data_IF_031683194318
#
_entry.id   IF_031683194318
#
_cell.length_a   1.000
_cell.length_b   1.000
_cell.length_c   1.000
_cell.angle_alpha   90.00
_cell.angle_beta   90.00
_cell.angle_gamma   90.00
#
_symmetry.space_group_name_H-M   'P 1'
#
loop_
_entity.id
_entity.type
_entity.pdbx_description
1 polymer ?
#
# COMPACT_ATOMS: atom_id res chain seq x y z
N UNK A 1 19.57 55.82 42.97
CA UNK A 1 19.22 55.79 41.81
C UNK A 1 18.32 54.97 41.10
N UNK A 2 16.68 55.32 40.93
CA UNK A 2 15.76 54.25 41.01
C UNK A 2 15.15 53.72 39.54
N UNK A 3 14.77 52.67 39.39
CA UNK A 3 14.31 52.28 38.17
C UNK A 3 13.21 52.78 37.47
N UNK A 4 13.18 52.98 36.39
CA UNK A 4 11.96 53.84 35.87
C UNK A 4 11.22 52.44 35.31
N UNK A 5 10.05 52.69 35.97
CA UNK A 5 8.65 51.57 35.58
C UNK A 5 8.24 52.75 34.28
N UNK A 6 7.92 51.47 32.95
CA UNK A 6 7.08 51.86 31.80
C UNK A 6 5.33 51.70 32.48
N UNK A 7 4.47 52.11 31.45
CA UNK A 7 3.17 52.19 31.69
C UNK A 7 3.09 51.22 30.34
N UNK A 8 2.31 49.90 30.91
CA UNK A 8 1.07 49.10 30.58
C UNK A 8 0.21 50.00 29.85
N UNK A 9 -0.04 50.02 28.45
CA UNK A 9 -1.26 50.56 27.63
C UNK A 9 -2.18 49.19 27.32
N UNK A 10 -3.10 49.29 27.64
CA UNK A 10 -4.36 47.85 27.54
C UNK A 10 -5.76 48.61 26.76
N UNK A 11 -5.71 49.16 25.66
CA UNK A 11 -6.49 49.67 25.21
C UNK A 11 -7.50 48.18 24.76
N UNK A 12 -9.53 48.77 25.22
CA UNK A 12 -10.11 47.46 24.57
C UNK A 12 -10.60 47.61 22.77
N UNK A 13 -11.62 46.53 23.26
CA UNK A 13 -12.46 46.37 21.54
C UNK A 13 -11.24 45.30 20.72
N UNK A 14 -12.17 44.65 19.93
CA UNK A 14 -13.15 44.97 19.47
C UNK A 14 -14.39 43.13 19.49
N UNK A 15 -15.54 43.50 19.24
CA UNK A 15 -16.77 42.32 19.34
C UNK A 15 -16.09 41.06 18.10
N UNK A 16 -16.91 39.90 18.77
CA UNK A 16 -16.85 38.39 17.98
C UNK A 16 -18.33 39.09 17.03
N UNK A 17 -18.31 38.21 15.35
CA UNK A 17 -19.58 38.43 14.94
C UNK A 17 -19.71 36.70 14.88
N UNK A 18 -21.42 36.52 15.40
CA UNK A 18 -22.53 35.31 15.21
C UNK A 18 -22.39 34.92 13.89
N UNK A 19 -21.98 33.81 13.75
CA UNK A 19 -21.60 32.76 12.50
C UNK A 19 -23.40 32.45 12.74
N UNK A 20 -23.94 33.13 11.69
CA UNK A 20 -25.62 32.56 11.90
C UNK A 20 -25.00 31.11 10.82
N UNK A 21 -25.75 29.62 11.06
CA UNK A 21 -25.87 28.99 10.02
C UNK A 21 -26.19 29.43 8.65
N UNK A 22 -25.78 29.07 7.60
CA UNK A 22 -26.25 29.08 6.11
C UNK A 22 -26.09 27.59 5.78
N UNK A 23 -27.38 27.29 5.37
CA UNK A 23 -28.10 26.57 4.11
C UNK A 23 -27.27 25.38 3.39
N UNK A 24 -27.60 24.47 4.13
CA UNK A 24 -27.75 23.22 3.42
C UNK A 24 -28.05 23.27 1.68
N UNK A 25 -27.49 23.04 0.69
CA UNK A 25 -27.67 23.23 -1.01
C UNK A 25 -27.39 22.12 -1.06
N UNK A 26 -27.89 20.85 -0.87
CA UNK A 26 -27.97 19.52 -1.44
C UNK A 26 -29.91 19.47 -2.25
N UNK A 27 -29.34 19.61 -3.03
CA UNK A 27 -30.99 19.36 -4.13
C UNK A 27 -31.13 18.41 -4.09
N UNK A 28 -32.93 17.39 -4.35
CA UNK A 28 -32.80 16.46 -4.13
C UNK A 28 -33.01 15.77 -6.01
N UNK A 29 -31.90 15.02 -5.93
CA UNK A 29 -31.88 13.57 -6.89
C UNK A 29 -33.17 12.92 -7.13
N UNK A 30 -33.34 13.57 -8.35
CA UNK A 30 -34.88 12.92 -8.68
C UNK A 30 -34.23 11.14 -9.47
N UNK A 31 -34.66 10.19 -8.55
CA UNK A 31 -34.75 9.09 -9.12
C UNK A 31 -35.45 8.90 -9.82
N UNK A 32 -35.43 8.58 -10.89
CA UNK A 32 -36.34 8.10 -12.27
C UNK A 32 -36.30 6.64 -11.92
N UNK A 33 -37.63 5.49 -11.94
CA UNK A 33 -37.79 3.98 -11.81
C UNK A 33 -37.65 3.74 -13.22
N UNK A 34 -36.82 2.39 -12.97
CA UNK A 34 -37.20 1.02 -13.80
C UNK A 34 -37.26 1.40 -15.43
N UNK A 35 -35.90 0.34 -16.05
CA UNK A 35 -36.74 -0.72 -16.98
C UNK A 35 -36.18 -1.91 -16.28
N UNK A 36 -36.58 -2.81 -16.53
CA UNK A 36 -36.99 -4.42 -16.13
C UNK A 36 -35.41 -4.87 -17.74
N UNK A 37 -34.53 -5.66 -17.55
CA UNK A 37 -33.15 -6.52 -18.01
C UNK A 37 -33.75 -8.02 -18.29
N UNK A 38 -34.31 -8.11 -19.30
CA UNK A 38 -34.96 -9.30 -19.72
C UNK A 38 -33.27 -10.19 -19.31
N UNK A 39 -33.76 -11.62 -18.26
CA UNK A 39 -32.43 -12.56 -18.71
C UNK A 39 -33.39 -14.11 -19.32
N UNK A 40 -31.83 -13.89 -20.53
CA UNK A 40 -32.25 -14.97 -21.16
C UNK A 40 -31.67 -15.83 -20.23
N UNK A 41 -32.51 -17.10 -19.42
CA UNK A 41 -32.13 -18.46 -19.33
C UNK A 41 -31.51 -19.25 -20.36
N UNK A 42 -30.42 -20.62 -20.13
CA UNK A 42 -29.72 -20.94 -20.78
C UNK A 42 -29.90 -21.77 -22.18
N UNK A 43 -28.53 -21.76 -22.66
CA UNK A 43 -28.07 -22.85 -23.82
C UNK A 43 -27.74 -24.14 -22.92
N UNK A 44 -28.04 -24.93 -22.94
CA UNK A 44 -27.67 -26.39 -22.97
C UNK A 44 -26.52 -26.48 -23.74
N UNK A 45 -25.44 -26.87 -22.82
CA UNK A 45 -23.82 -27.60 -23.96
C UNK A 45 -24.03 -28.92 -23.73
N UNK A 46 -23.87 -29.62 -24.42
CA UNK A 46 -23.80 -31.24 -23.89
C UNK A 46 -22.14 -31.72 -23.72
N UNK A 47 -22.33 -32.89 -22.79
CA UNK A 47 -21.14 -33.29 -22.22
C UNK A 47 -21.02 -34.50 -23.65
N UNK A 48 -19.51 -34.13 -23.78
CA UNK A 48 -18.29 -34.97 -24.60
C UNK A 48 -17.95 -36.33 -23.98
N UNK A 49 -18.43 -37.52 -23.61
CA UNK A 49 -17.44 -38.03 -23.20
C UNK A 49 -16.42 -38.80 -24.66
N UNK A 50 -15.70 -39.08 -23.94
CA UNK A 50 -14.25 -39.69 -24.95
C UNK A 50 -13.43 -40.39 -24.26
N UNK A 51 -13.90 -41.46 -24.12
CA UNK A 51 -13.13 -42.57 -23.54
C UNK A 51 -12.20 -43.21 -24.85
N UNK A 52 -11.08 -43.32 -24.74
CA UNK A 52 -10.16 -44.54 -24.88
C UNK A 52 -8.78 -44.66 -24.97
N UNK A 53 -8.13 -46.02 -24.04
CA UNK A 53 -6.93 -46.46 -24.29
C UNK A 53 -5.04 -45.69 -25.24
N UNK A 54 -4.30 -45.93 -24.78
CA UNK A 54 -3.41 -47.34 -24.83
C UNK A 54 -1.77 -46.55 -24.48
N UNK A 55 -1.65 -47.56 -23.88
CA UNK A 55 -0.35 -48.37 -23.27
C UNK A 55 0.86 -47.56 -23.36
N UNK A 56 1.68 -47.99 -22.02
CA UNK A 56 3.37 -47.06 -21.40
C UNK A 56 4.18 -47.83 -22.38
N UNK A 57 5.10 -46.45 -23.25
CA UNK A 57 6.18 -47.30 -23.61
C UNK A 57 7.65 -46.87 -22.43
N UNK A 58 7.79 -48.33 -22.15
CA UNK A 58 9.06 -48.42 -21.35
C UNK A 58 10.11 -47.34 -21.90
N UNK A 59 10.75 -46.36 -21.55
CA UNK A 59 12.29 -45.88 -22.45
C UNK A 59 12.89 -46.09 -21.31
N UNK A 60 14.11 -46.20 -21.30
CA UNK A 60 15.59 -46.31 -20.81
C UNK A 60 15.85 -45.39 -20.12
N UNK A 61 16.14 -46.10 -18.78
CA UNK A 61 16.86 -45.19 -17.55
C UNK A 61 17.90 -43.60 -17.69
N UNK A 62 16.58 -42.86 -17.60
CA UNK A 62 18.09 -41.47 -17.46
C UNK A 62 18.19 -41.36 -16.30
N UNK A 63 19.65 -41.77 -16.02
CA UNK A 63 20.59 -41.53 -14.97
C UNK A 63 19.74 -39.62 -14.70
N UNK A 64 19.14 -39.70 -13.42
CA UNK A 64 19.25 -38.26 -12.91
C UNK A 64 20.34 -37.48 -11.74
N UNK A 65 20.91 -37.16 -12.26
CA UNK A 65 22.02 -36.41 -11.87
C UNK A 65 21.57 -35.69 -10.78
N UNK A 66 21.04 -36.43 -9.60
CA UNK A 66 21.04 -35.32 -8.45
C UNK A 66 21.83 -33.82 -8.10
N UNK A 67 21.11 -33.14 -8.54
CA UNK A 67 21.91 -31.72 -8.55
C UNK A 67 22.74 -31.23 -6.67
N UNK A 68 23.63 -30.61 -6.99
CA UNK A 68 24.07 -30.83 -5.62
C UNK A 68 23.29 -30.06 -4.92
N UNK A 69 22.73 -30.35 -3.46
CA UNK A 69 22.27 -30.22 -2.45
C UNK A 69 23.28 -29.06 -2.09
N UNK A 70 22.70 -27.22 -2.47
CA UNK A 70 23.40 -26.40 -2.16
C UNK A 70 22.90 -26.07 -0.89
N UNK A 71 23.59 -26.56 0.09
CA UNK A 71 23.18 -26.30 1.60
C UNK A 71 23.24 -24.74 1.77
N UNK A 72 21.40 -24.03 1.97
CA UNK A 72 21.33 -22.92 2.48
C UNK A 72 22.55 -21.84 2.85
N UNK A 73 23.32 -21.09 3.01
CA UNK A 73 24.20 -20.72 3.79
C UNK A 73 23.23 -20.10 5.38
N UNK A 74 23.51 -20.46 6.60
CA UNK A 74 22.60 -19.88 7.76
C UNK A 74 23.35 -19.20 7.75
N UNK A 75 22.86 -17.65 7.17
CA UNK A 75 24.05 -16.24 7.21
C UNK A 75 23.06 -15.87 8.68
N UNK A 76 23.83 -16.04 9.92
CA UNK A 76 23.26 -15.64 10.87
C UNK A 76 23.99 -14.00 11.00
N UNK A 77 23.24 -13.15 10.32
CA UNK A 77 23.51 -11.56 10.44
C UNK A 77 23.33 -11.56 11.79
N UNK A 78 23.98 -10.60 12.65
CA UNK A 78 23.60 -9.72 13.80
C UNK A 78 23.10 -8.78 13.63
N UNK A 79 21.69 -9.07 14.68
CA UNK A 79 20.01 -7.93 14.55
C UNK A 79 20.86 -6.54 14.46
N UNK A 80 20.95 -5.83 13.26
CA UNK A 80 21.16 -5.04 12.68
C UNK A 80 20.25 -4.10 13.27
N UNK A 81 20.10 -2.89 13.81
CA UNK A 81 19.51 -1.86 14.76
C UNK A 81 18.64 -1.36 13.65
N UNK A 82 17.51 -1.60 14.04
CA UNK A 82 16.23 -0.91 13.89
C UNK A 82 16.30 0.62 13.12
N UNK A 83 16.99 1.22 13.90
CA UNK A 83 17.33 2.47 13.74
C UNK A 83 18.36 2.93 12.36
N UNK A 84 19.46 2.24 12.51
CA UNK A 84 20.50 2.02 11.37
C UNK A 84 19.71 2.00 10.25
N UNK A 85 18.55 0.54 10.08
CA UNK A 85 17.89 0.48 9.14
C UNK A 85 16.89 1.44 8.53
N UNK A 86 16.49 2.29 9.71
CA UNK A 86 15.70 3.44 9.20
C UNK A 86 16.30 4.62 8.39
N UNK A 87 17.54 4.69 9.32
CA UNK A 87 18.53 6.04 8.71
C UNK A 87 18.83 5.46 7.43
N UNK A 88 19.17 4.33 7.17
CA UNK A 88 19.79 3.95 5.65
C UNK A 88 18.51 4.30 4.69
N UNK A 89 17.07 4.02 4.72
CA UNK A 89 16.20 3.90 4.09
C UNK A 89 15.86 5.66 4.08
N UNK A 90 15.87 6.83 5.57
CA UNK A 90 16.03 7.86 5.05
C UNK A 90 16.52 8.17 4.08
N UNK A 91 18.00 7.75 4.05
CA UNK A 91 19.16 8.52 3.15
C UNK A 91 19.33 8.38 2.10
N UNK A 92 18.51 7.02 1.34
CA UNK A 92 18.58 6.59 0.21
C UNK A 92 17.43 7.66 -0.77
N UNK A 93 16.26 7.98 -0.11
CA UNK A 93 15.33 9.10 -0.99
C UNK A 93 15.91 10.43 -0.34
N UNK A 94 16.75 10.85 0.48
CA UNK A 94 17.92 12.34 0.50
C UNK A 94 18.47 12.63 -0.89
N UNK A 95 19.24 11.11 -1.37
CA UNK A 95 20.32 11.62 -2.39
C UNK A 95 19.49 10.92 -3.52
N UNK A 96 19.64 12.11 -4.88
CA UNK A 96 18.81 11.34 -6.17
C UNK A 96 19.89 10.57 -6.78
N UNK A 97 20.73 9.96 -6.00
CA UNK A 97 21.99 9.33 -7.06
C UNK A 97 21.78 8.02 -6.54
N UNK A 98 21.15 7.71 -5.73
CA UNK A 98 21.23 6.16 -4.84
C UNK A 98 20.44 4.94 -6.06
N UNK A 99 20.81 4.15 -6.81
CA UNK A 99 20.36 2.89 -7.58
C UNK A 99 18.87 2.21 -6.95
N UNK A 100 17.88 2.21 -7.91
CA UNK A 100 16.67 1.85 -7.04
C UNK A 100 16.74 0.40 -6.79
N UNK A 101 17.76 -0.52 -7.11
CA UNK A 101 18.30 -1.78 -6.25
C UNK A 101 18.56 -1.51 -5.18
N UNK A 102 19.30 -0.88 -4.63
CA UNK A 102 19.63 0.06 -3.00
C UNK A 102 18.31 0.12 -2.91
N UNK A 103 17.89 1.14 -3.18
CA UNK A 103 16.91 1.35 -2.60
C UNK A 103 15.66 0.50 -1.98
N UNK A 104 15.35 -0.62 -3.09
CA UNK A 104 14.61 -1.81 -2.82
C UNK A 104 15.06 -2.41 -1.51
N UNK A 105 16.72 -2.35 -1.47
CA UNK A 105 17.42 -3.26 -0.54
C UNK A 105 16.71 -3.11 1.04
N UNK A 106 17.10 -1.24 1.17
CA UNK A 106 17.56 -0.77 2.27
C UNK A 106 15.18 -0.55 2.68
N UNK A 107 14.66 -0.76 2.07
CA UNK A 107 13.40 -0.69 2.12
C UNK A 107 12.56 -2.46 2.61
N UNK A 108 13.17 -3.31 1.50
CA UNK A 108 13.18 -4.75 2.09
C UNK A 108 13.65 -4.84 3.69
N UNK A 109 14.70 -4.79 4.27
CA UNK A 109 15.43 -4.76 5.49
C UNK A 109 14.73 -3.87 6.33
N UNK A 110 14.19 -3.05 6.11
CA UNK A 110 13.44 -2.22 7.09
C UNK A 110 12.11 -2.66 7.27
N UNK A 111 11.52 -3.01 6.05
CA UNK A 111 10.21 -3.46 6.49
C UNK A 111 10.31 -4.87 6.96
N UNK A 112 10.91 -5.86 6.77
CA UNK A 112 11.33 -6.76 7.45
C UNK A 112 11.19 -6.34 8.72
N UNK A 113 12.22 -5.76 9.45
CA UNK A 113 12.23 -5.70 10.73
C UNK A 113 11.38 -5.10 11.59
N UNK A 114 10.69 -4.33 11.05
CA UNK A 114 9.83 -3.44 11.73
C UNK A 114 8.93 -4.83 11.40
N UNK A 115 8.14 -5.77 10.74
CA UNK A 115 7.49 -6.63 10.85
C UNK A 115 7.88 -7.68 11.77
N UNK A 116 9.21 -7.95 12.03
CA UNK A 116 9.95 -8.92 13.44
C UNK A 116 9.24 -8.57 14.98
N UNK A 117 9.73 -6.75 14.60
CA UNK A 117 9.28 -6.22 15.40
C UNK A 117 8.41 -6.34 16.59
N UNK A 118 6.88 -6.16 15.47
CA UNK A 118 5.54 -6.01 15.62
C UNK A 118 4.77 -7.29 15.59
N UNK A 119 5.59 -8.40 15.28
CA UNK A 119 4.86 -9.66 14.88
C UNK A 119 5.80 -10.85 15.13
N UNK A 120 6.56 -10.68 16.25
CA UNK A 120 7.43 -11.43 16.79
C UNK A 120 6.98 -13.38 16.73
N UNK A 121 7.85 -13.91 16.00
CA UNK A 121 7.76 -15.04 16.39
C UNK A 121 7.42 -16.20 18.32
N UNK A 122 8.13 -15.00 18.88
CA UNK A 122 7.48 -15.53 20.35
C UNK A 122 6.16 -15.10 20.91
N UNK A 123 5.25 -14.93 19.68
CA UNK A 123 3.99 -15.00 19.65
C UNK A 123 3.33 -15.57 18.90
N UNK A 124 4.25 -16.44 18.71
CA UNK A 124 3.70 -17.64 17.51
C UNK A 124 3.23 -16.94 16.00
N UNK A 125 3.69 -15.62 15.68
CA UNK A 125 3.92 -14.99 14.47
C UNK A 125 5.09 -15.48 13.46
N UNK A 126 4.76 -15.21 12.16
CA UNK A 126 5.72 -15.96 11.13
C UNK A 126 6.01 -15.16 10.17
N UNK A 127 7.02 -14.73 9.84
CA UNK A 127 7.28 -13.31 8.87
C UNK A 127 7.95 -14.04 7.26
N UNK A 128 7.40 -13.69 6.71
CA UNK A 128 7.85 -14.31 4.76
C UNK A 128 8.07 -13.69 3.83
N UNK A 129 8.74 -13.31 2.63
CA UNK A 129 8.54 -12.40 1.49
C UNK A 129 7.54 -13.53 1.17
N UNK A 130 6.83 -12.53 0.68
CA UNK A 130 5.66 -13.21 -0.50
C UNK A 130 5.79 -12.93 -1.92
N UNK A 131 5.35 -13.34 -2.82
CA UNK A 131 5.04 -13.73 -4.15
C UNK A 131 4.01 -12.59 -4.47
N UNK A 132 3.90 -11.38 -4.76
CA UNK A 132 2.79 -10.65 -5.80
C UNK A 132 1.68 -11.65 -6.58
N UNK A 133 0.48 -11.02 -6.44
CA UNK A 133 -0.64 -12.28 -7.42
C UNK A 133 -0.17 -11.89 -8.84
N UNK A 134 -0.76 -12.63 -9.52
CA UNK A 134 -0.64 -12.26 -11.42
C UNK A 134 -0.71 -10.71 -11.21
N UNK A 135 0.31 -10.16 -11.68
CA UNK A 135 0.81 -8.61 -11.97
C UNK A 135 1.11 -8.66 -13.65
N UNK A 136 0.42 -7.50 -14.39
CA UNK A 136 0.86 -7.44 -15.64
C UNK A 136 2.25 -6.82 -15.63
N UNK A 137 3.01 -7.24 -16.61
CA UNK A 137 4.38 -7.12 -17.14
C UNK A 137 4.40 -5.17 -16.78
N UNK A 138 3.43 -4.90 -17.16
CA UNK A 138 3.63 -3.15 -16.60
C UNK A 138 3.43 -2.77 -14.90
N UNK A 139 3.06 -3.82 -14.05
CA UNK A 139 3.12 -3.00 -12.97
C UNK A 139 1.62 -2.81 -12.70
N UNK A 140 2.06 -1.84 -11.79
CA UNK A 140 0.31 -0.47 -11.16
C UNK A 140 0.59 0.53 -11.81
N UNK A 141 -0.39 0.82 -12.59
CA UNK A 141 -0.62 2.50 -13.22
C UNK A 141 -1.73 3.25 -12.22
N UNK A 142 -0.95 4.17 -12.22
CA UNK A 142 -1.56 5.60 -11.35
C UNK A 142 -1.73 7.00 -12.50
N UNK A 143 -3.62 7.57 -12.03
CA UNK A 143 -3.71 8.52 -13.34
C UNK A 143 -3.03 9.76 -12.93
N UNK A 144 -3.08 10.18 -13.89
CA UNK A 144 -1.62 11.71 -13.67
C UNK A 144 -3.33 12.76 -13.91
N UNK A 145 -2.98 14.09 -13.04
CA UNK A 145 -3.93 14.55 -12.67
C UNK A 145 -4.41 15.38 -13.82
N UNK A 146 -5.33 16.03 -14.08
CA UNK A 146 -5.66 17.10 -15.19
C UNK A 146 -5.18 18.23 -14.78
N UNK A 147 -5.04 19.21 -15.44
CA UNK A 147 -4.01 20.40 -15.86
C UNK A 147 -4.89 21.61 -14.66
N UNK A 148 -6.62 21.19 -14.48
CA UNK A 148 -7.26 21.86 -13.69
C UNK A 148 -7.65 21.14 -12.41
N UNK A 149 -6.99 20.65 -12.38
CA UNK A 149 -7.07 19.58 -10.89
C UNK A 149 -5.97 20.27 -9.70
N UNK A 150 -6.66 20.58 -8.70
CA UNK A 150 -5.42 20.78 -7.47
C UNK A 150 -4.70 19.65 -7.24
N UNK A 151 -3.27 20.26 -6.74
CA UNK A 151 -2.52 19.07 -6.02
C UNK A 151 -2.92 18.27 -5.45
N UNK A 152 -3.01 16.73 -5.78
CA UNK A 152 -3.02 15.86 -4.51
C UNK A 152 -2.89 15.39 -3.30
N UNK A 153 -1.44 16.02 -2.99
CA UNK A 153 -0.89 15.71 -1.65
C UNK A 153 -1.09 17.09 -1.01
N UNK A 154 -1.60 16.92 0.24
CA UNK A 154 -1.08 18.50 1.02
C UNK A 154 0.36 18.49 1.36
N UNK A 155 0.88 17.52 1.44
CA UNK A 155 2.22 17.43 2.13
C UNK A 155 3.70 17.48 0.83
N UNK A 156 2.70 17.89 -0.56
CA UNK A 156 3.74 17.62 -1.43
C UNK A 156 3.89 19.74 -1.21
N UNK A 157 5.08 19.74 -1.49
CA UNK A 157 5.96 21.37 -0.86
C UNK A 157 5.79 21.31 -2.45
N UNK A 158 4.84 23.05 -2.85
CA UNK A 158 3.83 23.73 -3.56
C UNK A 158 5.32 23.83 -4.34
N UNK A 159 5.50 23.59 -5.90
CA UNK A 159 6.13 23.59 -6.63
C UNK A 159 6.43 25.50 -6.85
N UNK A 160 7.78 25.83 -6.08
CA UNK A 160 7.76 27.82 -6.39
C UNK A 160 7.62 27.63 -7.70
N UNK A 161 5.89 28.11 -7.91
CA UNK A 161 5.59 28.39 -9.54
C UNK A 161 6.93 29.06 -10.81
N UNK A 162 7.26 27.95 -11.84
CA UNK A 162 8.44 29.45 -11.98
C UNK A 162 7.67 30.18 -12.97
N UNK A 163 8.22 31.68 -12.86
CA UNK A 163 7.98 32.63 -13.18
C UNK A 163 7.89 32.65 -14.79
N UNK A 164 6.33 31.93 -15.25
CA UNK A 164 5.77 32.17 -16.42
C UNK A 164 6.51 32.94 -17.74
N UNK A 165 7.53 33.08 -18.48
CA UNK A 165 7.75 34.23 -19.03
C UNK A 165 6.72 34.35 -20.00
N UNK A 166 6.18 35.68 -20.31
CA UNK A 166 4.98 36.18 -20.89
C UNK A 166 5.33 35.34 -22.11
N UNK A 167 5.11 34.70 -23.11
CA UNK A 167 5.58 34.19 -24.25
C UNK A 167 4.44 33.81 -24.90
N UNK A 168 3.57 33.92 -25.36
CA UNK A 168 2.71 32.93 -26.11
C UNK A 168 3.08 31.59 -26.56
N UNK A 169 2.41 30.60 -26.15
CA UNK A 169 2.29 29.13 -26.11
C UNK A 169 1.84 28.61 -27.68
N UNK A 170 2.71 28.37 -28.66
CA UNK A 170 2.45 27.33 -29.18
C UNK A 170 2.44 26.29 -28.86
N UNK A 171 0.67 25.79 -29.23
CA UNK A 171 0.12 24.51 -28.59
C UNK A 171 1.18 22.91 -29.20
N UNK A 172 2.26 22.77 -28.74
CA UNK A 172 2.94 21.17 -28.20
C UNK A 172 1.89 20.60 -27.32
N UNK A 173 1.06 19.53 -28.21
CA UNK A 173 0.44 18.06 -27.80
C UNK A 173 1.43 17.32 -27.65
N UNK A 174 2.49 17.20 -26.32
CA UNK A 174 2.93 16.42 -25.79
C UNK A 174 1.96 15.31 -25.47
N UNK A 175 2.06 13.93 -26.34
CA UNK A 175 1.18 12.83 -26.25
C UNK A 175 2.02 12.19 -24.91
N UNK A 176 2.14 12.81 -23.95
CA UNK A 176 2.53 12.27 -22.41
C UNK A 176 1.01 11.27 -21.79
N UNK A 177 1.61 9.84 -21.67
CA UNK A 177 0.87 9.71 -21.35
C UNK A 177 0.39 9.57 -20.01
N UNK A 178 -1.17 9.76 -19.93
CA UNK A 178 -2.49 10.17 -18.63
C UNK A 178 -1.96 9.26 -17.25
N UNK A 179 -0.65 8.44 -17.55
CA UNK A 179 -0.70 7.39 -16.18
C UNK A 179 0.74 7.81 -16.13
N UNK A 180 0.99 7.24 -14.92
CA UNK A 180 2.17 6.76 -14.06
C UNK A 180 2.67 4.98 -13.98
N UNK A 181 3.48 4.84 -14.00
CA UNK A 181 3.84 3.49 -14.16
C UNK A 181 4.73 2.99 -12.93
N UNK A 182 4.39 1.87 -11.97
CA UNK A 182 5.54 1.39 -11.33
C UNK A 182 5.29 -0.31 -11.49
N UNK A 183 6.64 -0.23 -12.54
CA UNK A 183 6.72 -1.95 -12.81
C UNK A 183 7.33 -2.84 -11.91
N UNK A 184 6.94 -3.95 -11.54
CA UNK A 184 6.46 -5.36 -10.66
C UNK A 184 8.17 -5.15 -10.03
N UNK A 185 9.15 -5.17 -10.80
CA UNK A 185 10.39 -5.08 -10.28
C UNK A 185 10.62 -3.90 -9.23
N UNK A 186 9.88 -2.85 -9.62
CA UNK A 186 9.95 -2.33 -8.36
C UNK A 186 8.78 -2.54 -7.12
N UNK A 187 8.84 -3.58 -6.91
CA UNK A 187 7.53 -4.03 -5.78
C UNK A 187 8.10 -5.61 -5.44
N UNK A 188 7.76 -5.25 -3.57
CA UNK A 188 7.75 -6.80 -3.19
C UNK A 188 6.90 -6.63 -2.01
N UNK A 189 6.34 -8.09 -1.24
CA UNK A 189 5.81 -8.17 -0.49
C UNK A 189 6.72 -8.90 0.15
N UNK A 190 5.62 -8.82 1.76
CA UNK A 190 5.56 -9.77 2.71
C UNK A 190 4.34 -10.21 3.46
N UNK A 191 4.19 -11.28 4.09
CA UNK A 191 3.27 -11.62 4.68
C UNK A 191 3.73 -11.91 6.15
N UNK A 192 2.85 -11.63 7.12
CA UNK A 192 3.23 -12.27 8.69
C UNK A 192 1.75 -12.69 8.29
N UNK A 193 2.15 -14.29 9.28
CA UNK A 193 1.47 -15.59 9.66
C UNK A 193 1.24 -15.57 10.93
N UNK A 194 0.05 -15.65 11.18
CA UNK A 194 -0.22 -16.09 13.11
C UNK A 194 -0.41 -17.46 13.00
N UNK A 195 0.05 -18.28 13.99
CA UNK A 195 -0.53 -19.70 14.51
C UNK A 195 -2.21 -20.11 14.89
N UNK A 196 -3.08 -20.73 14.10
CA UNK A 196 -4.04 -20.98 15.08
C UNK A 196 -3.74 -22.13 15.66
N UNK A 197 -4.58 -22.45 16.78
CA UNK A 197 -4.40 -23.93 17.01
C UNK A 197 -5.75 -24.17 16.80
N UNK A 198 -5.76 -25.17 15.78
CA UNK A 198 -6.97 -26.20 15.86
C UNK A 198 -7.25 -26.93 16.70
N UNK A 199 -8.52 -28.19 16.25
CA UNK A 199 -9.08 -29.63 17.24
C UNK A 199 -7.72 -30.69 16.61
N UNK A 200 -6.50 -30.35 17.15
CA UNK A 200 -5.11 -31.48 17.12
C UNK A 200 -4.45 -31.03 16.22
N UNK A 201 -4.73 -30.19 15.66
CA UNK A 201 -3.19 -29.27 14.67
C UNK A 201 -3.04 -27.90 14.53
N UNK A 202 -2.19 -27.34 14.37
CA UNK A 202 -1.63 -25.90 14.58
C UNK A 202 -1.33 -25.31 12.74
N UNK A 203 -2.11 -24.72 12.31
CA UNK A 203 -1.92 -23.89 11.33
C UNK A 203 -1.31 -22.41 11.07
N UNK A 204 -0.31 -22.48 10.48
CA UNK A 204 0.05 -20.64 10.12
C UNK A 204 -1.11 -19.71 8.82
N UNK A 205 -2.03 -19.16 9.77
CA UNK A 205 -2.77 -18.34 8.72
C UNK A 205 -2.45 -16.85 8.03
N UNK A 206 -2.24 -16.08 7.39
CA UNK A 206 -2.29 -14.75 7.15
C UNK A 206 -3.09 -13.30 7.97
N UNK A 207 -1.96 -13.21 8.90
CA UNK A 207 -2.38 -12.17 9.56
C UNK A 207 -2.83 -10.70 9.16
N UNK A 208 -1.41 -10.74 8.42
CA UNK A 208 -1.63 -9.14 7.84
C UNK A 208 0.26 -9.33 6.70
N UNK A 209 -0.57 -8.47 5.69
CA UNK A 209 0.80 -8.17 4.60
C UNK A 209 1.48 -6.69 4.30
N UNK A 210 2.39 -6.62 4.26
CA UNK A 210 3.04 -5.50 4.31
C UNK A 210 3.50 -5.45 2.09
N UNK A 211 2.90 -4.80 2.09
CA UNK A 211 3.86 -4.50 0.44
C UNK A 211 4.79 -3.33 0.34
N UNK A 212 6.04 -3.58 -0.52
CA UNK A 212 6.68 -1.90 -1.03
C UNK A 212 6.61 -1.96 -2.60
N UNK A 213 6.39 -0.64 -2.54
CA UNK A 213 6.36 -0.41 -3.69
C UNK A 213 7.66 1.18 -3.80
N UNK A 214 8.37 0.73 -4.36
CA UNK A 214 9.62 1.98 -4.89
C UNK A 214 8.92 3.02 -6.50
N UNK A 215 8.99 4.44 -5.77
CA UNK A 215 8.44 5.07 -6.70
C UNK A 215 9.57 6.63 -6.53
N UNK A 216 10.50 7.07 -7.55
CA UNK A 216 11.45 8.21 -7.80
C UNK A 216 10.24 8.71 -7.30
N UNK A 217 8.84 9.07 -6.82
CA UNK A 217 8.26 10.44 -6.57
C UNK A 217 8.12 11.78 -7.61
N UNK A 218 9.13 11.37 -8.35
CA UNK A 218 9.30 12.37 -9.84
C UNK A 218 8.10 13.30 -10.57
N UNK A 219 7.25 12.38 -10.43
CA UNK A 219 6.13 12.43 -11.02
C UNK A 219 4.41 13.25 -9.93
N UNK A 220 5.30 12.50 -8.55
CA UNK A 220 3.96 12.61 -7.68
C UNK A 220 3.58 13.57 -7.42
N UNK A 221 3.70 14.93 -7.70
CA UNK A 221 3.16 16.35 -7.79
C UNK A 221 2.20 16.07 -8.77
N UNK A 222 2.30 15.46 -9.59
CA UNK A 222 1.35 15.47 -10.92
C UNK A 222 0.28 13.79 -10.52
N UNK A 223 -0.17 13.11 -9.80
CA UNK A 223 -0.58 11.96 -9.68
C UNK A 223 -2.24 12.74 -9.37
N UNK A 224 -3.21 12.38 -9.62
CA UNK A 224 -4.56 12.42 -9.27
C UNK A 224 -5.13 12.20 -7.49
N UNK A 225 -5.83 12.59 -6.97
CA UNK A 225 -6.50 12.29 -5.81
C UNK A 225 -6.81 10.99 -5.97
N UNK A 226 -7.87 10.47 -6.88
CA UNK A 226 -8.27 9.48 -7.23
C UNK A 226 -7.46 7.90 -6.83
N UNK A 227 -5.98 7.99 -6.87
CA UNK A 227 -5.08 6.84 -6.76
C UNK A 227 -5.09 6.86 -4.98
N UNK A 228 -5.35 7.56 -4.22
CA UNK A 228 -5.46 7.36 -2.69
C UNK A 228 -6.23 5.82 -2.64
N UNK A 229 -7.44 6.02 -2.84
CA UNK A 229 -7.75 4.14 -3.30
C UNK A 229 -7.77 3.59 -3.65
N UNK A 230 -6.96 3.46 -5.04
CA UNK A 230 -6.05 2.55 -6.12
C UNK A 230 -4.82 1.96 -5.60
N UNK A 231 -4.13 2.53 -4.66
CA UNK A 231 -3.08 2.17 -4.05
C UNK A 231 -3.13 1.28 -3.26
N UNK A 232 -4.21 1.04 -2.03
CA UNK A 232 -4.67 -0.23 -1.60
C UNK A 232 -4.59 -1.35 -2.13
N UNK A 233 -5.27 -1.44 -3.91
CA UNK A 233 -5.82 -2.41 -3.71
C UNK A 233 -4.14 -3.33 -4.20
N UNK A 234 -3.44 -3.22 -4.47
CA UNK A 234 -1.84 -4.28 -4.48
C UNK A 234 -2.02 -4.94 -2.98
N UNK A 235 -2.70 -4.58 -1.90
CA UNK A 235 -3.05 -5.56 -0.73
C UNK A 235 -4.15 -7.06 -0.94
N UNK A 236 -5.05 -6.35 -2.24
CA UNK A 236 -6.52 -7.16 -2.31
C UNK A 236 -6.18 -8.80 -2.33
N UNK A 237 -5.16 -9.09 -3.04
CA UNK A 237 -5.01 -10.02 -3.81
C UNK A 237 -4.05 -10.71 -2.70
N UNK A 238 -2.95 -10.06 -2.10
CA UNK A 238 -2.59 -10.79 -0.84
C UNK A 238 -3.19 -11.24 0.48
N UNK A 239 -4.30 -10.17 0.62
CA UNK A 239 -4.78 -10.60 1.77
C UNK A 239 -6.44 -11.91 1.47
N UNK A 240 -6.70 -11.25 0.18
CA UNK A 240 -8.06 -12.01 0.19
C UNK A 240 -8.20 -13.25 -0.70
N UNK A 241 -7.07 -12.79 -1.91
CA UNK A 241 -7.16 -14.22 -2.59
C UNK A 241 -6.17 -15.39 -2.21
N UNK A 242 -5.07 -14.73 -1.63
CA UNK A 242 -3.73 -15.62 -0.96
C UNK A 242 -3.85 -15.80 0.35
N UNK A 243 -3.84 -14.77 0.94
CA UNK A 243 -4.43 -15.04 2.48
C UNK A 243 -5.73 -15.36 3.30
N UNK A 244 -6.99 -15.24 2.69
CA UNK A 244 -8.51 -15.89 2.71
C UNK A 244 -8.66 -15.27 4.07
N UNK A 245 -8.02 -13.91 3.72
CA UNK A 245 -8.73 -12.79 4.84
C UNK A 245 -10.14 -12.18 4.23
N UNK A 246 -11.27 -12.65 5.68
CA UNK A 246 -12.84 -11.73 5.10
C UNK A 246 -12.72 -10.33 5.66
N UNK A 247 -12.12 -10.01 7.47
CA UNK A 247 -12.06 -8.66 7.64
C UNK A 247 -10.47 -8.72 8.10
N UNK A 248 -9.46 -7.67 7.62
CA UNK A 248 -8.63 -7.48 8.12
C UNK A 248 -7.52 -6.07 8.10
N UNK A 249 -6.24 -6.38 8.25
CA UNK A 249 -5.80 -5.03 7.74
C UNK A 249 -4.04 -4.89 6.80
N UNK A 250 -4.02 -4.14 6.36
CA UNK A 250 -2.58 -4.20 5.43
C UNK A 250 -1.71 -3.00 5.55
N UNK A 251 -0.30 -2.91 4.80
CA UNK A 251 0.65 -2.13 5.51
C UNK A 251 1.31 -2.05 3.94
N UNK A 252 1.44 -0.41 3.25
CA UNK A 252 1.85 -0.32 2.34
C UNK A 252 3.32 0.90 2.35
N UNK A 253 4.38 0.31 2.38
CA UNK A 253 5.53 1.20 1.85
C UNK A 253 5.47 1.76 0.23
N UNK A 254 4.82 2.77 0.30
CA UNK A 254 4.98 4.15 -0.96
C UNK A 254 5.86 4.71 -1.11
N UNK A 255 7.49 5.04 -1.36
CA UNK A 255 8.38 5.23 -1.80
C UNK A 255 8.50 5.78 -0.14
N UNK A 256 8.71 7.21 0.21
CA UNK A 256 9.49 7.25 1.78
C UNK A 256 7.85 7.04 2.69
N UNK A 257 7.06 6.80 2.36
CA UNK A 257 6.06 7.04 3.01
C UNK A 257 5.21 5.46 3.59
N UNK A 258 4.70 5.00 5.13
CA UNK A 258 4.12 3.99 5.45
C UNK A 258 2.78 4.38 5.11
N UNK A 259 2.03 3.57 4.76
CA UNK A 259 0.50 4.15 4.82
C UNK A 259 -0.02 2.45 5.39
N UNK A 260 -1.40 2.59 5.97
CA UNK A 260 -2.12 1.57 6.39
C UNK A 260 -3.29 1.78 5.82
N UNK A 261 -3.63 0.42 6.05
CA UNK A 261 -5.03 0.08 5.46
C UNK A 261 -5.82 -0.53 6.15
N UNK A 262 -7.00 -0.80 5.82
CA UNK A 262 -8.22 -1.65 6.24
C UNK A 262 -8.85 -2.69 5.10
N UNK A 263 -8.78 -4.29 5.20
CA UNK A 263 -9.38 -4.53 3.77
C UNK A 263 -10.90 -5.18 4.58
N UNK A 264 -11.74 -5.46 4.04
CA UNK A 264 -12.84 -6.15 3.96
C UNK A 264 -13.52 -6.83 2.68
N UNK A 265 -13.54 -8.09 2.57
CA UNK A 265 -14.10 -8.96 1.42
C UNK A 265 -15.17 -8.73 0.90
N UNK A 266 -16.15 -8.13 2.09
CA UNK A 266 -17.56 -7.86 1.83
C UNK A 266 -17.95 -6.30 1.20
N UNK A 267 -16.73 -6.09 0.97
CA UNK A 267 -16.88 -4.37 0.33
C UNK A 267 -16.62 -4.92 -1.27
N UNK A 268 -17.96 -4.69 -1.86
CA UNK A 268 -17.84 -5.31 -3.16
C UNK A 268 -16.61 -3.73 -4.19
N UNK A 269 -16.72 -3.21 -3.49
CA UNK A 269 -16.58 -1.90 -4.35
C UNK A 269 -15.42 -1.63 -3.71
N UNK A 270 -14.82 -0.98 -3.29
CA UNK A 270 -13.68 -0.66 -2.52
C UNK A 270 -12.91 -1.91 -1.04
N UNK A 271 -12.64 -3.10 -1.37
CA UNK A 271 -12.08 -3.85 -0.57
C UNK A 271 -10.72 -3.40 0.47
N UNK A 272 -10.23 -2.75 0.05
CA UNK A 272 -9.26 -1.54 0.69
C UNK A 272 -9.48 -0.23 0.70
N UNK A 273 -9.56 0.16 2.12
CA UNK A 273 -9.71 1.64 2.75
C UNK A 273 -8.21 1.70 3.17
N UNK A 274 -7.88 3.44 3.18
CA UNK A 274 -7.09 4.10 4.55
C UNK A 274 -8.14 3.89 5.85
N UNK A 275 -6.56 3.39 6.53
CA UNK A 275 -7.54 3.59 7.93
C UNK A 275 -8.01 4.45 8.73
N UNK A 276 -8.70 4.03 9.30
CA UNK A 276 -9.41 5.33 10.01
C UNK A 276 -8.70 6.30 10.85
N UNK A 277 -7.58 5.59 11.27
CA UNK A 277 -7.03 6.66 12.14
C UNK A 277 -6.21 7.93 10.95
N UNK A 278 -6.19 9.23 12.13
CA UNK A 278 -5.51 10.14 11.65
C UNK A 278 -4.29 10.24 10.97
N UNK A 279 -3.39 9.06 11.12
CA UNK A 279 -2.14 9.20 10.65
C UNK A 279 -1.89 7.95 10.29
N UNK A 280 -2.81 7.39 9.16
CA UNK A 280 -3.11 6.19 8.70
C UNK A 280 -2.21 6.42 7.47
N UNK A 281 -1.29 7.89 6.84
CA UNK A 281 -0.20 8.15 6.20
C UNK A 281 0.81 8.44 7.01
N UNK A 282 1.68 8.35 7.19
CA UNK A 282 3.14 8.38 7.32
C UNK A 282 4.23 8.55 6.51
N UNK A 283 4.85 10.43 6.59
CA UNK A 283 5.98 10.65 6.08
C UNK A 283 7.27 10.12 6.83
N UNK A 284 8.18 9.22 6.60
CA UNK A 284 9.15 8.63 6.76
C UNK A 284 10.52 9.30 7.00
N UNK A 285 10.17 10.47 6.16
CA UNK A 285 11.19 11.40 6.33
C UNK A 285 11.33 12.42 7.13
N UNK A 286 10.11 12.57 7.71
CA UNK A 286 9.64 13.43 9.26
C UNK A 286 9.42 12.67 9.82
N UNK A 287 8.55 11.96 10.10
CA UNK A 287 8.24 11.22 10.98
C UNK A 287 9.70 10.48 11.41
N UNK A 288 9.56 10.64 13.08
CA UNK A 288 10.59 9.61 13.75
C UNK A 288 10.22 8.07 13.99
N UNK A 289 11.35 7.22 13.97
CA UNK A 289 10.98 5.74 14.78
C UNK A 289 9.87 6.01 15.41
N UNK A 290 10.33 6.27 16.26
CA UNK A 290 9.20 6.12 18.01
C UNK A 290 8.01 6.28 17.49
N UNK A 291 7.82 7.46 16.91
CA UNK A 291 6.19 7.75 16.30
C UNK A 291 5.92 6.70 15.48
N UNK A 292 6.64 6.28 14.73
CA UNK A 292 5.99 4.77 13.76
C UNK A 292 6.37 3.32 14.32
N UNK A 293 7.04 3.54 15.15
CA UNK A 293 6.47 2.44 16.03
C UNK A 293 5.24 2.04 16.65
N UNK A 294 4.95 3.69 17.35
CA UNK A 294 3.51 3.87 18.26
C UNK A 294 2.78 3.66 17.74
N UNK A 295 2.32 3.73 16.18
CA UNK A 295 1.37 3.61 14.86
C UNK A 295 1.31 2.37 14.87
N UNK A 296 1.94 1.45 14.54
CA UNK A 296 2.64 -0.09 14.42
C UNK A 296 1.71 -0.70 15.83
N UNK A 297 2.48 -0.46 16.50
CA UNK A 297 2.21 -1.47 18.01
C UNK A 297 0.53 -1.30 18.34
N UNK A 298 -0.36 -0.10 17.80
CA UNK A 298 -1.54 0.05 17.39
C UNK A 298 -2.40 -0.53 17.15
N UNK A 299 -1.56 -0.64 15.20
CA UNK A 299 -2.25 -1.23 14.24
C UNK A 299 -2.31 -2.78 14.41
N UNK A 300 -0.47 -3.45 14.86
CA UNK A 300 -0.57 -5.19 15.24
C UNK A 300 -1.98 -5.43 15.68
N UNK A 301 -2.22 -4.36 16.95
CA UNK A 301 -3.53 -5.12 17.75
C UNK A 301 -4.65 -5.44 17.42
N UNK A 302 -4.71 -5.33 15.92
CA UNK A 302 -6.07 -5.73 15.34
C UNK A 302 -6.74 -7.04 15.50
N UNK A 303 -7.52 -6.84 15.51
CA UNK A 303 -8.24 -8.70 14.98
C UNK A 303 -8.29 -8.71 13.54
N UNK A 304 -8.00 -10.25 12.95
CA UNK A 304 -8.69 -10.59 11.77
C UNK A 304 -9.36 -11.77 11.85
N UNK A 305 -10.43 -11.63 10.47
CA UNK A 305 -10.97 -12.20 10.78
C UNK A 305 -11.18 -13.36 9.25
N UNK A 306 -10.57 -14.54 9.54
CA UNK A 306 -10.12 -15.41 8.21
C UNK A 306 -11.73 -15.96 7.53
N UNK A 307 -11.59 -16.61 6.21
CA UNK A 307 -13.14 -17.15 5.68
C UNK A 307 -12.98 -18.02 6.24
N UNK A 308 -13.90 -18.94 6.17
CA UNK A 308 -14.69 -20.75 6.71
C UNK A 308 -13.32 -21.20 5.69
N UNK A 309 -13.14 -22.39 6.37
CA UNK A 309 -12.26 -23.34 5.15
C UNK A 309 -13.68 -24.26 4.32
N UNK A 310 -13.86 -24.24 3.05
CA UNK A 310 -14.91 -24.91 2.43
C UNK A 310 -14.56 -26.08 2.26
#
# INVERSE_FOLDING_TARGET
MEPHTLPTDTGPNDAVPDMRAGDSLFGPYDSEPDQPTEIPEPARSTSVEHTTHTTPATGPHAVTETPPETEPEEKSSLPVDDQTLYDAYHASYAHPISETSAHMQHAKALAHALLQRHYPESQDYLVEPAALGPFSDYGINFRLKKSDEPDSDPDTPPLKKPKRPTKATTIHCSYEAPWHSIGLHNMAAFVVKQRVKGVGTSEYRTHTGLVVMLDDLATFYRWSRDNEIVRGDVLSDLLGVIGRVDQGHGMLFFGPRLELYQYDASDDKTPVKPHQHPNWRMDMRTTSLAAVDKVLSSFAAQAVVHQEAV
#
